data_IF_948305381140
#
_entry.id   IF_948305381140
#
_cell.length_a   1.000
_cell.length_b   1.000
_cell.length_c   1.000
_cell.angle_alpha   90.00
_cell.angle_beta   90.00
_cell.angle_gamma   90.00
#
_symmetry.space_group_name_H-M   'P 1'
#
loop_
_entity.id
_entity.type
_entity.pdbx_description
1 polymer ?
#
# COMPACT_ATOMS: atom_id res chain seq x y z
N UNK A 1 11.79 -14.35 -17.25
CA UNK A 1 12.52 -15.61 -16.25
C UNK A 1 13.63 -15.01 -16.87
N UNK A 2 14.65 -14.59 -16.16
CA UNK A 2 15.63 -14.35 -16.57
C UNK A 2 16.95 -15.37 -16.46
N UNK A 3 16.94 -16.26 -17.08
CA UNK A 3 18.72 -17.50 -16.66
C UNK A 3 19.50 -17.36 -16.46
N UNK A 4 19.60 -17.02 -15.32
CA UNK A 4 21.03 -16.56 -14.74
C UNK A 4 21.91 -17.43 -14.97
N UNK A 5 23.42 -17.68 -15.79
CA UNK A 5 24.26 -18.38 -15.60
C UNK A 5 24.74 -19.58 -14.38
N UNK A 6 24.32 -18.94 -12.92
CA UNK A 6 25.08 -18.62 -12.11
C UNK A 6 24.47 -19.96 -11.39
N UNK A 7 22.55 -19.50 -11.13
CA UNK A 7 22.00 -19.85 -10.23
C UNK A 7 20.57 -20.77 -11.25
N UNK A 8 20.49 -20.82 -12.15
CA UNK A 8 19.51 -21.20 -13.21
C UNK A 8 18.30 -20.43 -13.18
N UNK A 9 18.45 -19.09 -12.69
CA UNK A 9 16.85 -18.88 -12.60
C UNK A 9 16.32 -18.83 -10.83
N UNK A 10 16.69 -19.86 -10.21
CA UNK A 10 16.77 -20.03 -8.65
C UNK A 10 16.83 -19.02 -7.48
N UNK A 11 17.52 -18.18 -8.12
CA UNK A 11 18.12 -16.94 -7.61
C UNK A 11 19.05 -17.16 -6.15
N UNK A 12 19.27 -18.67 -6.28
CA UNK A 12 20.48 -19.10 -5.14
C UNK A 12 21.68 -19.51 -5.59
N UNK A 13 22.99 -19.58 -5.28
CA UNK A 13 24.23 -20.34 -5.56
C UNK A 13 24.15 -21.19 -4.45
N UNK A 14 24.41 -22.60 -4.54
CA UNK A 14 24.82 -23.15 -4.03
C UNK A 14 26.59 -23.26 -3.81
N UNK A 15 26.83 -23.13 -2.51
CA UNK A 15 28.58 -22.72 -2.00
C UNK A 15 28.80 -23.99 -1.26
N UNK A 16 30.00 -25.07 -1.84
CA UNK A 16 30.67 -25.71 -0.30
C UNK A 16 31.78 -25.17 0.61
N UNK A 17 31.38 -24.99 1.64
CA UNK A 17 32.42 -24.87 2.49
C UNK A 17 32.61 -26.10 3.14
N UNK A 18 33.86 -26.60 4.05
CA UNK A 18 34.00 -27.80 5.03
C UNK A 18 32.86 -28.95 4.86
N UNK A 19 33.04 -29.30 3.72
CA UNK A 19 32.31 -30.58 2.87
C UNK A 19 31.11 -30.59 3.40
N UNK A 20 30.22 -28.89 3.37
CA UNK A 20 29.03 -28.92 3.34
C UNK A 20 27.99 -28.01 2.67
N UNK A 21 27.50 -28.41 2.11
CA UNK A 21 26.56 -27.13 1.19
C UNK A 21 25.79 -25.96 2.27
N UNK A 22 25.66 -24.83 1.24
CA UNK A 22 25.45 -23.81 1.71
C UNK A 22 24.41 -23.45 0.58
N UNK A 23 22.86 -22.75 0.69
CA UNK A 23 22.71 -21.80 -0.17
C UNK A 23 23.05 -20.29 0.11
N UNK A 24 24.01 -19.43 -0.92
CA UNK A 24 23.89 -18.05 -0.83
C UNK A 24 23.21 -17.58 -2.13
N UNK A 25 22.75 -16.47 -1.29
CA UNK A 25 21.84 -15.49 -2.21
C UNK A 25 22.39 -15.48 -3.74
N UNK A 26 22.05 -15.65 -4.85
CA UNK A 26 22.81 -15.69 -6.02
C UNK A 26 23.35 -13.98 -6.74
N UNK A 27 24.45 -13.71 -7.17
CA UNK A 27 24.25 -11.83 -7.56
C UNK A 27 22.92 -11.49 -8.59
N UNK A 28 22.80 -12.11 -9.06
CA UNK A 28 21.63 -11.70 -10.06
C UNK A 28 20.23 -11.01 -9.10
N UNK A 29 19.91 -12.20 -8.33
CA UNK A 29 19.17 -11.87 -7.22
C UNK A 29 19.28 -10.72 -6.16
N UNK A 30 20.31 -10.23 -6.05
CA UNK A 30 21.11 -8.59 -5.72
C UNK A 30 20.91 -7.58 -6.49
N UNK A 31 21.52 -8.35 -7.67
CA UNK A 31 21.02 -6.74 -8.88
C UNK A 31 19.94 -6.78 -9.55
N UNK A 32 18.95 -8.05 -9.54
CA UNK A 32 18.02 -8.17 -10.64
C UNK A 32 16.40 -8.35 -9.91
N UNK A 33 16.38 -8.64 -8.84
CA UNK A 33 15.06 -9.29 -8.05
C UNK A 33 14.63 -7.61 -7.53
N UNK A 34 14.36 -6.89 -7.81
CA UNK A 34 13.72 -5.59 -7.22
C UNK A 34 12.16 -6.92 -7.15
N UNK A 35 12.19 -6.70 -5.77
CA UNK A 35 10.89 -7.31 -6.06
C UNK A 35 9.59 -6.69 -5.35
N UNK A 36 8.47 -7.48 -5.79
CA UNK A 36 7.59 -6.50 -6.61
C UNK A 36 7.41 -5.04 -6.31
N UNK A 37 7.40 -4.32 -7.12
CA UNK A 37 7.84 -2.74 -7.07
C UNK A 37 6.45 -1.90 -5.69
N UNK A 38 7.37 -1.32 -4.90
CA UNK A 38 6.55 -1.35 -3.52
C UNK A 38 5.29 -0.89 -3.51
N UNK A 39 5.07 0.04 -5.00
CA UNK A 39 3.66 0.61 -5.52
C UNK A 39 2.64 -0.81 -6.11
N UNK A 40 3.27 -1.07 -6.73
CA UNK A 40 2.42 -2.92 -6.81
C UNK A 40 1.42 -3.36 -5.59
N UNK A 41 2.77 -3.88 -4.29
CA UNK A 41 1.99 -4.38 -3.21
C UNK A 41 1.24 -3.09 -2.58
N UNK A 42 1.59 -2.44 -2.84
CA UNK A 42 0.54 -1.15 -1.69
C UNK A 42 -0.56 -0.53 -2.64
N UNK A 43 -0.89 -1.55 -3.85
CA UNK A 43 -2.07 -1.50 -4.97
C UNK A 43 -1.79 0.17 -5.21
N UNK A 44 -0.88 1.14 -5.01
CA UNK A 44 -0.91 2.44 -5.71
C UNK A 44 -1.04 3.12 -6.97
N UNK A 45 -2.37 3.32 -7.82
CA UNK A 45 -2.41 4.09 -8.94
C UNK A 45 -1.17 4.70 -9.70
N UNK A 46 -0.34 4.36 -10.78
CA UNK A 46 0.51 5.04 -11.24
C UNK A 46 0.13 6.51 -11.15
N UNK A 47 -0.76 7.17 -11.35
CA UNK A 47 -0.95 8.47 -10.84
C UNK A 47 -0.51 9.02 -9.45
N UNK A 48 -0.61 8.44 -8.60
CA UNK A 48 0.08 8.46 -7.69
C UNK A 48 1.18 8.51 -6.70
N UNK A 49 2.11 7.51 -7.78
CA UNK A 49 3.61 6.90 -7.46
C UNK A 49 4.63 8.18 -7.01
N UNK A 50 3.97 9.66 -7.63
CA UNK A 50 5.13 10.31 -7.22
C UNK A 50 4.58 11.01 -6.03
N UNK A 51 3.50 10.95 -5.13
CA UNK A 51 3.38 11.77 -4.12
C UNK A 51 4.15 11.35 -2.68
N UNK A 52 4.50 11.99 -2.50
CA UNK A 52 5.47 12.18 -1.09
C UNK A 52 4.38 13.73 -0.15
N UNK A 53 5.50 13.23 1.36
CA UNK A 53 5.29 14.35 2.31
C UNK A 53 5.72 15.68 1.63
N UNK A 54 7.11 15.05 1.13
CA UNK A 54 7.87 16.56 0.92
C UNK A 54 7.45 17.40 -0.16
N UNK A 55 7.01 16.60 -1.30
CA UNK A 55 6.32 17.33 -2.34
C UNK A 55 4.99 17.78 -1.97
N UNK A 56 4.33 17.69 -1.50
CA UNK A 56 2.87 18.34 -0.76
C UNK A 56 3.10 19.82 -0.65
N UNK A 57 2.54 20.42 -1.76
CA UNK A 57 2.08 22.21 -1.77
C UNK A 57 1.41 22.99 -0.21
N UNK A 58 2.03 22.22 1.10
CA UNK A 58 1.33 22.67 2.37
C UNK A 58 1.12 24.28 2.63
N UNK A 59 2.63 25.25 1.81
CA UNK A 59 2.13 26.82 1.63
C UNK A 59 1.26 26.99 1.41
N UNK A 60 0.27 26.10 0.27
CA UNK A 60 -0.86 27.07 -0.54
C UNK A 60 -1.85 27.33 0.57
N UNK A 61 -2.25 27.18 1.84
CA UNK A 61 -2.73 27.60 2.61
C UNK A 61 -3.01 26.79 4.33
N UNK A 62 -3.11 27.68 5.10
CA UNK A 62 -3.08 27.47 6.73
C UNK A 62 -3.73 26.30 6.90
N UNK A 63 -5.12 25.66 6.09
CA UNK A 63 -5.94 24.52 6.76
C UNK A 63 -4.74 23.32 5.42
N UNK A 64 -4.59 23.45 4.75
CA UNK A 64 -3.37 22.36 4.07
C UNK A 64 -1.59 22.46 4.86
N UNK A 65 -1.26 23.49 5.09
CA UNK A 65 -0.18 23.22 6.57
C UNK A 65 -0.81 22.48 7.73
N UNK A 66 -1.99 22.59 8.37
CA UNK A 66 -2.39 22.24 9.07
C UNK A 66 -2.80 20.46 8.95
N UNK A 67 -3.11 20.30 7.60
CA UNK A 67 -3.30 19.00 7.33
C UNK A 67 -2.05 17.95 6.84
N UNK A 68 -1.38 18.74 6.22
CA UNK A 68 0.50 17.98 6.41
C UNK A 68 1.17 17.98 7.38
N UNK A 69 0.92 18.37 8.83
CA UNK A 69 1.67 18.60 9.70
C UNK A 69 0.54 17.23 10.45
N UNK A 70 -0.31 17.24 10.54
CA UNK A 70 -0.77 15.92 11.04
C UNK A 70 -0.38 14.51 10.66
N UNK A 71 -0.65 14.89 8.70
CA UNK A 71 -0.24 13.68 8.73
C UNK A 71 1.28 12.95 8.74
N UNK A 72 2.12 13.95 8.53
CA UNK A 72 3.29 13.97 8.99
C UNK A 72 3.74 13.40 10.34
N UNK A 73 2.90 13.98 11.18
CA UNK A 73 3.16 13.65 12.73
C UNK A 73 2.61 12.59 12.87
N UNK A 74 1.30 11.62 12.39
CA UNK A 74 0.85 10.65 11.98
C UNK A 74 2.11 9.36 11.52
N UNK A 75 1.95 9.66 10.38
CA UNK A 75 3.33 8.77 9.82
C UNK A 75 5.05 8.54 10.86
N UNK A 76 4.85 10.09 11.62
CA UNK A 76 6.33 9.66 12.29
C UNK A 76 6.12 8.91 13.62
N UNK A 77 4.90 9.13 14.19
CA UNK A 77 4.43 8.45 15.68
C UNK A 77 4.38 6.71 15.36
N UNK A 78 3.71 6.42 14.09
CA UNK A 78 3.33 5.17 13.76
C UNK A 78 4.58 4.07 14.47
N UNK A 79 4.27 2.75 14.89
CA UNK A 79 2.51 2.32 15.21
C UNK A 79 2.39 3.16 16.66
N UNK A 80 1.35 3.29 16.94
CA UNK A 80 0.72 4.15 17.66
C UNK A 80 0.15 3.21 19.06
N UNK A 81 0.53 3.66 19.81
CA UNK A 81 0.14 2.36 21.26
C UNK A 81 -1.15 3.58 22.43
N UNK A 82 -1.14 2.55 23.22
CA UNK A 82 -2.10 3.30 24.26
C UNK A 82 -3.45 3.62 23.79
N UNK A 83 -3.51 4.77 24.31
CA UNK A 83 -4.86 5.67 24.26
C UNK A 83 -4.92 6.21 22.50
N UNK A 84 -4.00 5.89 21.79
CA UNK A 84 -3.59 6.60 20.39
C UNK A 84 -3.60 4.94 19.30
N UNK A 85 -3.81 3.84 20.56
CA UNK A 85 -4.20 2.67 19.45
C UNK A 85 -5.45 2.38 18.43
N UNK A 86 -5.59 2.28 16.92
CA UNK A 86 -6.42 2.47 16.21
C UNK A 86 -6.62 3.91 15.65
N UNK A 87 -5.89 4.76 16.04
CA UNK A 87 -5.93 6.33 15.56
C UNK A 87 -5.79 5.78 13.89
N UNK A 88 -6.93 6.92 13.28
CA UNK A 88 -6.66 7.20 11.66
C UNK A 88 -7.31 8.61 11.14
N UNK A 89 -6.33 8.59 10.27
CA UNK A 89 -6.69 10.11 9.43
C UNK A 89 -7.89 9.83 8.68
N UNK A 90 -8.34 11.03 8.71
CA UNK A 90 -9.90 11.41 7.78
C UNK A 90 -9.41 12.30 7.20
N UNK A 91 -9.49 13.00 6.06
CA UNK A 91 -9.29 13.64 4.84
C UNK A 91 -10.23 14.56 4.43
N UNK A 92 -10.82 15.39 5.05
CA UNK A 92 -12.26 16.25 3.95
C UNK A 92 -11.66 17.05 3.35
N UNK A 93 -12.71 17.44 2.41
CA UNK A 93 -12.61 18.78 1.53
C UNK A 93 -12.92 18.73 0.28
N UNK A 94 -12.82 19.85 -0.69
CA UNK A 94 -13.49 20.09 -1.76
C UNK A 94 -12.47 19.29 -2.97
N UNK A 95 -12.57 18.92 -4.12
CA UNK A 95 -12.06 17.93 -4.51
C UNK A 95 -10.65 18.83 -5.36
N UNK A 96 -9.42 18.18 -5.36
CA UNK A 96 -8.48 18.56 -6.22
C UNK A 96 -7.12 19.06 -5.10
N UNK A 97 -7.66 19.45 -3.91
CA UNK A 97 -7.18 19.75 -2.45
C UNK A 97 -6.01 19.37 -2.10
N UNK A 98 -6.00 18.13 -2.52
CA UNK A 98 -4.67 17.05 -2.40
C UNK A 98 -4.83 15.60 -1.39
N UNK A 99 -5.88 15.92 -1.17
CA UNK A 99 -6.59 14.66 0.04
C UNK A 99 -5.81 13.14 -0.21
N UNK A 100 -5.94 12.71 -1.11
CA UNK A 100 -5.58 11.65 -1.72
C UNK A 100 -3.90 11.45 -1.74
N UNK A 101 -3.54 12.62 -2.81
CA UNK A 101 -1.75 12.57 -2.23
C UNK A 101 -1.29 12.67 -0.42
N UNK A 102 -2.03 13.32 0.13
CA UNK A 102 -1.32 12.58 1.27
C UNK A 102 -1.70 11.44 1.76
N UNK A 103 -3.00 11.06 1.91
CA UNK A 103 -3.21 9.53 2.18
C UNK A 103 -2.20 8.56 1.53
N UNK A 104 -1.59 9.16 0.47
CA UNK A 104 -0.47 7.96 -0.31
C UNK A 104 0.40 8.32 -0.13
N UNK A 105 1.42 9.49 0.70
CA UNK A 105 2.15 9.90 1.02
C UNK A 105 2.68 9.55 2.11
N UNK A 106 1.90 9.50 3.33
CA UNK A 106 1.31 8.81 4.36
C UNK A 106 1.49 7.09 4.89
N UNK A 107 1.30 6.45 3.91
CA UNK A 107 1.16 5.12 3.03
C UNK A 107 2.47 4.72 2.92
N UNK A 108 2.93 5.61 1.72
CA UNK A 108 4.34 5.62 1.42
C UNK A 108 5.30 5.54 2.62
N UNK A 109 5.32 6.37 3.23
CA UNK A 109 6.36 6.35 4.21
C UNK A 109 6.37 5.64 4.82
N UNK A 110 5.12 5.39 5.56
CA UNK A 110 4.74 4.15 6.58
C UNK A 110 5.69 2.65 6.02
N UNK A 111 5.35 2.81 4.52
CA UNK A 111 5.83 1.21 4.14
C UNK A 111 7.35 1.09 3.58
N UNK A 112 7.54 2.77 3.14
CA UNK A 112 9.39 2.89 2.74
C UNK A 112 9.89 2.45 4.11
N UNK A 113 9.53 3.11 5.08
CA UNK A 113 10.70 3.46 6.66
C UNK A 113 10.38 2.56 7.30
N UNK A 114 9.18 2.54 7.83
CA UNK A 114 9.17 1.20 8.79
C UNK A 114 8.22 -0.16 8.37
N UNK A 115 8.49 -0.22 6.77
CA UNK A 115 7.95 -1.48 7.11
C UNK A 115 6.61 -2.16 7.17
N UNK A 116 5.71 -1.49 7.23
CA UNK A 116 4.25 -1.64 7.28
C UNK A 116 3.27 -2.03 6.06
N UNK A 117 2.80 -3.09 6.40
CA UNK A 117 2.17 -3.28 5.36
C UNK A 117 0.95 -2.81 5.03
N UNK A 118 0.60 -2.37 3.77
CA UNK A 118 -0.37 -1.38 3.71
C UNK A 118 -0.94 -1.54 2.24
N UNK A 119 -2.32 -1.33 2.33
CA UNK A 119 -2.80 -1.20 0.75
C UNK A 119 -4.03 -0.09 0.44
N UNK A 120 -3.56 0.62 -0.78
CA UNK A 120 -4.69 1.78 -1.43
C UNK A 120 -5.81 1.00 -1.79
N UNK A 121 -7.14 1.53 -1.47
CA UNK A 121 -8.17 1.16 -2.29
C UNK A 121 -8.64 2.26 -2.59
N UNK A 122 -9.40 2.15 -4.02
CA UNK A 122 -10.51 3.52 -4.55
C UNK A 122 -11.63 3.03 -4.17
N UNK A 123 -12.91 3.07 -2.92
CA UNK A 123 -13.88 2.83 -2.40
C UNK A 123 -14.87 2.38 -3.51
N UNK A 124 -14.96 2.79 -4.70
CA UNK A 124 -15.22 2.01 -5.59
C UNK A 124 -15.22 0.98 -6.27
N UNK A 125 -14.03 0.52 -6.31
CA UNK A 125 -13.25 -0.50 -6.68
C UNK A 125 -13.67 -1.09 -6.28
N UNK A 126 -13.20 -1.39 -4.72
CA UNK A 126 -13.08 -2.57 -3.52
C UNK A 126 -14.49 -2.79 -3.23
N UNK A 127 -15.72 -2.11 -3.53
CA UNK A 127 -17.24 -2.53 -3.90
C UNK A 127 -17.62 -3.18 -5.00
N UNK A 128 -17.07 -2.94 -5.89
CA UNK A 128 -17.35 -3.94 -7.23
C UNK A 128 -16.36 -5.08 -7.19
N UNK A 129 -15.45 -5.04 -6.45
CA UNK A 129 -14.53 -6.38 -6.19
C UNK A 129 -15.31 -7.34 -5.51
N UNK A 130 -16.29 -6.98 -4.45
CA UNK A 130 -16.79 -7.28 -3.05
C UNK A 130 -18.31 -7.64 -3.81
N UNK A 131 -18.64 -7.10 -4.96
CA UNK A 131 -19.74 -7.52 -5.89
C UNK A 131 -19.56 -8.77 -6.81
N UNK A 132 -18.70 -8.43 -7.34
CA UNK A 132 -17.72 -9.57 -8.18
C UNK A 132 -17.95 -11.04 -7.47
N UNK A 133 -17.51 -11.18 -6.36
CA UNK A 133 -17.75 -12.18 -5.20
C UNK A 133 -18.60 -12.84 -5.25
N UNK A 134 -19.82 -12.59 -5.51
CA UNK A 134 -21.06 -13.09 -5.06
C UNK A 134 -21.79 -13.65 -6.24
N UNK A 135 -20.75 -13.43 -7.28
CA UNK A 135 -21.62 -13.84 -8.73
C UNK A 135 -20.90 -15.58 -8.62
N UNK A 136 -21.94 -16.23 -9.04
CA UNK A 136 -21.54 -17.68 -8.95
C UNK A 136 -20.51 -18.23 -10.18
N UNK A 137 -20.72 -17.44 -11.01
CA UNK A 137 -19.55 -17.79 -12.02
C UNK A 137 -18.17 -17.30 -11.76
N UNK A 138 -17.53 -16.51 -11.24
CA UNK A 138 -17.11 -16.33 -10.48
C UNK A 138 -16.05 -17.04 -9.14
N UNK A 139 -14.93 -16.97 -9.27
CA UNK A 139 -14.14 -17.93 -8.64
C UNK A 139 -13.35 -17.58 -7.62
N UNK A 140 -13.92 -16.43 -7.36
CA UNK A 140 -13.01 -15.54 -6.33
C UNK A 140 -14.49 -15.34 -5.00
N UNK A 141 -13.79 -15.97 -3.97
CA UNK A 141 -14.89 -15.72 -2.92
C UNK A 141 -14.92 -14.44 -2.38
N UNK A 142 -15.83 -13.48 -1.44
CA UNK A 142 -15.54 -12.58 -0.51
C UNK A 142 -14.92 -12.49 0.41
N UNK A 143 -14.62 -13.69 0.87
CA UNK A 143 -13.49 -14.06 1.72
C UNK A 143 -11.99 -13.59 1.17
N UNK A 144 -11.56 -14.29 -0.13
CA UNK A 144 -10.26 -14.13 -0.70
C UNK A 144 -10.39 -12.36 -0.84
N UNK A 145 -11.10 -12.01 -1.16
CA UNK A 145 -11.19 -10.57 -1.25
C UNK A 145 -10.59 -9.71 -0.42
N UNK A 146 -11.50 -9.73 0.80
CA UNK A 146 -11.42 -9.34 2.41
C UNK A 146 -9.73 -9.53 2.63
N UNK A 147 -9.82 -10.87 3.04
CA UNK A 147 -8.53 -11.06 3.33
C UNK A 147 -7.24 -10.63 3.33
N UNK A 148 -6.97 -10.13 2.28
CA UNK A 148 -6.06 -9.45 1.89
C UNK A 148 -5.87 -7.99 2.61
N UNK A 149 -6.96 -7.31 2.52
CA UNK A 149 -7.51 -6.23 3.22
C UNK A 149 -7.46 -6.37 5.03
N UNK A 150 -8.27 -7.21 5.34
CA UNK A 150 -7.98 -6.79 6.61
C UNK A 150 -7.21 -7.57 7.62
N UNK A 151 -6.03 -8.00 7.20
CA UNK A 151 -4.71 -8.29 7.46
C UNK A 151 -3.86 -7.51 7.17
N UNK A 152 -4.04 -6.36 6.66
CA UNK A 152 -3.05 -5.24 5.88
C UNK A 152 -2.74 -4.43 7.77
N UNK A 153 -1.90 -3.95 7.89
CA UNK A 153 -1.61 -3.27 9.02
C UNK A 153 -2.31 -1.64 8.89
N UNK A 154 -2.14 -1.07 7.34
CA UNK A 154 -2.57 0.51 7.37
C UNK A 154 -3.57 0.05 5.93
N UNK A 155 -4.92 0.66 5.54
CA UNK A 155 -5.55 0.88 4.67
C UNK A 155 -5.92 2.22 4.45
N UNK A 156 -5.74 2.26 3.20
CA UNK A 156 -6.13 3.95 2.36
C UNK A 156 -7.41 3.27 1.77
N UNK A 157 -8.23 3.96 1.75
CA UNK A 157 -9.53 4.34 1.79
C UNK A 157 -9.98 5.72 0.65
N UNK A 158 -10.44 5.62 -0.47
CA UNK A 158 -10.22 7.01 -1.14
C UNK A 158 -11.58 7.08 -1.76
N UNK A 159 -11.65 8.14 -2.09
CA UNK A 159 -13.23 8.46 -2.32
C UNK A 159 -14.43 7.88 -1.68
N UNK A 160 -14.24 7.54 -0.25
CA UNK A 160 -15.68 7.44 0.15
C UNK A 160 -16.97 7.87 0.57
N UNK A 161 -16.71 9.53 0.34
CA UNK A 161 -17.75 10.57 0.12
C UNK A 161 -18.69 10.48 -1.27
N UNK A 162 -18.34 9.90 -2.38
CA UNK A 162 -18.63 9.50 -4.04
C UNK A 162 -19.85 8.95 -3.94
N UNK A 163 -20.34 8.05 -3.12
CA UNK A 163 -21.26 6.76 -3.20
C UNK A 163 -22.19 7.40 -2.86
N UNK A 164 -23.36 7.52 -3.35
CA UNK A 164 -25.12 7.75 -3.33
C UNK A 164 -25.18 5.95 -2.27
N UNK A 165 -25.73 6.45 -1.16
CA UNK A 165 -26.25 4.99 -0.48
C UNK A 165 -27.72 4.61 -0.73
N UNK A 166 -27.95 5.07 -1.89
CA UNK A 166 -29.55 4.74 -2.42
C UNK A 166 -29.40 3.13 -3.22
N UNK A 167 -28.53 3.01 -3.69
CA UNK A 167 -28.05 1.49 -4.91
C UNK A 167 -27.57 0.50 -3.85
N UNK A 168 -27.76 0.38 -2.01
CA UNK A 168 -27.41 -0.49 -1.20
C UNK A 168 -28.59 -1.11 -0.79
N UNK A 169 -30.03 -0.60 -1.07
CA UNK A 169 -31.04 -1.41 -0.32
C UNK A 169 -32.25 -1.68 -1.29
N UNK A 170 -31.85 -1.82 -2.34
CA UNK A 170 -32.50 -2.63 -3.29
C UNK A 170 -32.39 -4.27 -3.16
#
# INVERSE_FOLDING_TARGET
MSDCAICGGTGFEIVVRDEREFAKTCACRAEGSKGPDIFERLRVPARYRACTLANFESASSPQMRAAWEKAASFAAGYPHSGVSAGLGLLFTGSNGIGKTHLAVAVLRELAEAKKVRGQFWDFHELMREIRSSYNPDVKMTETEVLDPIINTDILVLDDLGAWKMTDWMN
#
